data_IF_529727149471
#
_entry.id   IF_529727149471
#
_cell.length_a   1.000
_cell.length_b   1.000
_cell.length_c   1.000
_cell.angle_alpha   90.00
_cell.angle_beta   90.00
_cell.angle_gamma   90.00
#
_symmetry.space_group_name_H-M   'P 1'
#
loop_
_entity.id
_entity.type
_entity.pdbx_description
1 polymer ?
#
# COMPACT_ATOMS: atom_id res chain seq x y z
N UNK A 1 -29.48 -17.40 -6.18
CA UNK A 1 -29.60 -16.73 -5.68
C UNK A 1 -28.12 -16.09 -5.24
N UNK A 2 -27.42 -15.32 -5.57
CA UNK A 2 -25.85 -14.69 -5.36
C UNK A 2 -26.11 -13.91 -4.06
N UNK A 3 -25.43 -14.05 -3.51
CA UNK A 3 -25.34 -13.30 -1.76
C UNK A 3 -24.26 -12.29 -2.33
N UNK A 4 -24.82 -11.26 -2.58
CA UNK A 4 -24.32 -10.11 -2.72
C UNK A 4 -23.44 -9.41 -1.35
N UNK A 5 -22.16 -9.80 -1.60
CA UNK A 5 -21.41 -9.32 -0.23
C UNK A 5 -21.77 -7.93 0.28
N UNK A 6 -22.56 -7.67 0.92
CA UNK A 6 -22.31 -6.41 1.70
C UNK A 6 -21.46 -5.94 2.28
N UNK A 7 -20.58 -4.97 1.00
CA UNK A 7 -18.97 -4.68 1.57
C UNK A 7 -20.14 -3.77 2.80
N UNK A 8 -19.83 -3.85 4.00
CA UNK A 8 -20.50 -3.30 5.20
C UNK A 8 -19.32 -1.55 4.84
N UNK A 9 -20.06 -0.26 5.10
CA UNK A 9 -19.54 0.60 4.94
C UNK A 9 -17.99 1.00 5.87
N UNK A 10 -17.00 1.06 5.26
CA UNK A 10 -16.27 1.33 6.35
C UNK A 10 -16.41 2.22 7.07
N UNK A 11 -16.80 1.75 7.92
CA UNK A 11 -16.98 2.38 9.40
C UNK A 11 -16.03 2.96 10.28
N UNK A 12 -15.24 3.53 10.07
CA UNK A 12 -14.60 4.62 10.78
C UNK A 12 -13.83 3.48 11.91
N UNK A 13 -12.34 3.26 11.37
CA UNK A 13 -11.07 2.68 11.87
C UNK A 13 -10.65 3.93 13.19
N UNK A 14 -11.00 4.90 12.55
CA UNK A 14 -10.73 6.39 13.57
C UNK A 14 -11.20 6.25 14.34
N UNK A 15 -12.49 6.12 14.44
CA UNK A 15 -13.73 6.16 15.56
C UNK A 15 -13.01 4.98 16.93
N UNK A 16 -13.43 4.10 16.70
CA UNK A 16 -12.59 2.67 16.96
C UNK A 16 -11.08 2.93 17.88
N UNK A 17 -10.37 3.17 16.96
CA UNK A 17 -9.11 3.67 17.64
C UNK A 17 -8.74 4.97 18.41
N UNK A 18 -9.94 6.01 18.28
CA UNK A 18 -9.68 7.07 19.73
C UNK A 18 -10.25 6.47 20.71
N UNK A 19 -11.81 5.73 20.92
CA UNK A 19 -11.70 5.09 21.91
C UNK A 19 -11.17 4.05 22.42
N UNK A 20 -10.18 3.52 21.81
CA UNK A 20 -8.62 2.61 22.64
C UNK A 20 -8.21 3.40 23.17
N UNK A 21 -7.41 4.71 22.05
CA UNK A 21 -6.62 5.75 22.80
C UNK A 21 -7.30 6.56 23.88
N UNK A 22 -8.30 6.35 24.39
CA UNK A 22 -9.15 7.22 25.71
C UNK A 22 -8.26 6.34 26.76
N UNK A 23 -7.96 4.95 26.79
CA UNK A 23 -6.95 4.26 27.74
C UNK A 23 -6.32 4.27 28.30
N UNK A 24 -5.19 5.43 27.57
CA UNK A 24 -3.97 6.09 27.63
C UNK A 24 -3.37 7.21 27.46
N UNK A 25 -4.09 8.07 28.64
CA UNK A 25 -3.41 9.38 28.79
C UNK A 25 -2.29 10.02 28.89
N UNK A 26 -1.94 11.27 28.44
CA UNK A 26 -0.57 11.39 28.68
C UNK A 26 0.02 11.29 30.10
N UNK A 27 1.60 11.07 29.53
CA UNK A 27 2.44 10.69 30.43
C UNK A 27 2.43 11.70 31.21
N UNK A 28 2.89 12.19 32.42
CA UNK A 28 3.38 13.17 32.75
C UNK A 28 4.95 13.45 32.49
N UNK A 29 5.88 14.61 32.65
CA UNK A 29 7.11 14.60 32.28
C UNK A 29 7.66 13.97 33.58
N UNK A 30 7.48 13.94 34.61
CA UNK A 30 8.39 12.99 35.36
C UNK A 30 8.22 11.48 35.00
N UNK A 31 7.04 10.79 35.09
CA UNK A 31 6.78 9.42 34.61
C UNK A 31 7.63 9.11 33.31
N UNK A 32 7.35 9.89 32.69
CA UNK A 32 8.08 9.83 30.82
C UNK A 32 9.37 9.84 31.39
N UNK A 33 10.49 10.58 32.06
CA UNK A 33 11.62 11.11 32.51
C UNK A 33 12.00 9.64 32.76
N UNK A 34 11.25 8.87 34.02
CA UNK A 34 11.45 7.37 34.89
C UNK A 34 11.62 6.35 33.66
N UNK A 35 10.60 6.33 32.70
CA UNK A 35 10.40 4.96 32.01
C UNK A 35 11.65 5.07 30.63
N UNK A 36 12.34 6.45 30.19
CA UNK A 36 13.04 6.63 29.40
C UNK A 36 14.56 6.28 30.00
N UNK A 37 14.51 6.40 31.47
CA UNK A 37 16.21 6.09 32.37
C UNK A 37 15.72 4.53 32.76
N UNK A 38 14.80 3.78 32.33
CA UNK A 38 14.79 2.60 32.65
C UNK A 38 15.65 1.64 31.32
N UNK A 39 16.24 0.99 32.27
CA UNK A 39 17.55 -0.06 31.75
C UNK A 39 17.17 -1.43 31.96
N UNK A 40 18.00 -1.90 31.28
CA UNK A 40 17.95 -3.72 31.43
C UNK A 40 16.91 -4.75 31.27
N UNK A 41 16.38 -5.72 31.92
CA UNK A 41 15.22 -6.48 31.79
C UNK A 41 13.54 -5.87 31.87
N UNK A 42 13.75 -4.66 32.29
CA UNK A 42 12.41 -3.76 32.39
C UNK A 42 12.45 -2.61 30.96
N UNK A 43 13.56 -2.89 30.57
CA UNK A 43 13.56 -1.66 29.39
C UNK A 43 12.40 -1.73 28.73
N UNK A 44 11.88 -3.38 28.25
CA UNK A 44 10.92 -3.59 27.21
C UNK A 44 9.74 -3.57 27.60
N UNK A 45 9.44 -3.64 29.01
CA UNK A 45 8.37 -3.00 29.84
C UNK A 45 8.00 -1.38 29.55
N UNK A 46 9.01 -0.52 29.80
CA UNK A 46 8.74 0.98 29.91
C UNK A 46 9.19 1.64 28.40
N UNK A 47 9.28 0.84 28.00
CA UNK A 47 9.09 1.03 26.14
C UNK A 47 7.56 0.61 25.74
N UNK A 48 7.16 -0.33 26.33
CA UNK A 48 5.43 -0.67 25.87
C UNK A 48 4.69 0.57 26.31
N UNK A 49 4.89 1.08 27.53
CA UNK A 49 4.19 1.89 28.62
C UNK A 49 4.67 3.35 27.74
N UNK A 50 6.08 3.39 27.02
CA UNK A 50 6.24 4.93 26.19
C UNK A 50 5.22 4.96 24.62
N UNK A 51 5.14 3.58 24.33
CA UNK A 51 4.48 3.52 23.33
C UNK A 51 2.85 4.05 23.45
N UNK A 52 2.26 2.75 23.99
CA UNK A 52 1.07 2.96 24.57
C UNK A 52 0.66 4.27 24.81
N UNK A 53 1.20 5.64 25.66
CA UNK A 53 0.88 6.57 26.12
C UNK A 53 0.78 7.78 24.87
N UNK A 54 1.83 7.30 24.11
CA UNK A 54 2.24 8.31 22.52
C UNK A 54 1.91 8.00 21.48
N UNK A 55 0.80 6.85 21.84
CA UNK A 55 -0.11 6.76 20.06
C UNK A 55 -0.98 8.00 19.57
N UNK A 56 -1.12 8.08 20.61
CA UNK A 56 -2.19 10.23 19.93
C UNK A 56 -1.16 10.62 19.33
N UNK A 57 0.31 10.92 18.50
CA UNK A 57 1.01 11.08 18.38
C UNK A 57 0.61 10.90 16.97
N UNK A 58 0.60 9.20 17.00
CA UNK A 58 0.52 8.88 15.50
C UNK A 58 -1.40 8.85 15.15
N UNK A 59 -2.25 8.96 15.79
CA UNK A 59 -3.39 9.26 15.54
C UNK A 59 -3.97 10.82 14.83
N UNK A 60 -3.07 12.20 15.38
CA UNK A 60 -2.85 13.33 14.86
C UNK A 60 -2.00 13.24 13.72
N UNK A 61 -1.21 12.54 13.43
CA UNK A 61 -0.42 12.39 12.26
C UNK A 61 -1.21 11.68 10.88
N UNK A 62 -2.12 10.53 11.08
CA UNK A 62 -2.84 10.16 11.16
C UNK A 62 -3.97 11.12 9.79
N UNK A 63 -4.72 11.65 10.90
CA UNK A 63 -5.83 12.49 10.33
C UNK A 63 -5.39 13.78 9.60
N UNK A 64 -4.30 14.15 9.73
CA UNK A 64 -3.09 15.08 8.97
C UNK A 64 -3.37 14.54 7.81
N UNK A 65 -3.36 13.16 7.17
CA UNK A 65 -2.87 12.57 5.81
C UNK A 65 -4.00 11.99 4.95
N UNK A 66 -5.23 11.82 5.91
CA UNK A 66 -6.41 11.22 5.51
C UNK A 66 -6.51 11.89 3.78
N UNK A 67 -6.99 10.88 2.64
CA UNK A 67 -7.68 10.97 1.64
C UNK A 67 -6.19 11.16 0.33
N UNK A 68 -5.21 10.23 0.49
CA UNK A 68 -4.11 10.49 0.18
C UNK A 68 -3.76 8.83 -0.71
N UNK A 69 -4.93 8.30 -0.89
CA UNK A 69 -5.18 6.84 -1.61
C UNK A 69 -4.97 5.75 -0.42
N UNK A 70 -4.42 6.05 0.68
CA UNK A 70 -3.69 5.28 1.79
C UNK A 70 -4.99 5.06 2.53
N UNK A 71 -5.30 3.88 3.13
CA UNK A 71 -6.32 3.36 4.38
C UNK A 71 -6.18 3.92 5.79
N UNK A 72 -7.24 4.82 6.49
CA UNK A 72 -6.59 4.81 7.48
C UNK A 72 -5.80 4.34 8.73
N UNK A 73 -7.07 3.07 8.74
CA UNK A 73 -5.97 1.99 9.43
C UNK A 73 -4.46 1.66 9.46
N UNK A 74 -4.33 1.64 7.70
CA UNK A 74 -3.12 1.24 7.24
C UNK A 74 -1.78 2.22 7.75
N UNK A 75 -2.79 3.57 7.56
CA UNK A 75 -1.61 4.87 7.67
C UNK A 75 -1.14 4.70 9.48
N UNK A 76 -2.10 4.81 10.16
CA UNK A 76 -1.95 4.53 11.58
C UNK A 76 -1.05 3.07 11.99
N UNK A 77 -1.46 2.11 11.19
CA UNK A 77 -0.56 0.72 11.53
C UNK A 77 1.15 1.47 11.04
N UNK A 78 0.90 1.91 10.26
CA UNK A 78 2.75 2.38 9.97
C UNK A 78 3.14 3.47 10.50
N UNK A 79 2.35 4.94 10.66
CA UNK A 79 3.00 5.04 11.84
C UNK A 79 2.95 4.76 13.29
N UNK A 80 2.29 3.74 13.56
CA UNK A 80 2.93 2.67 14.90
C UNK A 80 4.00 2.32 14.84
N UNK A 81 4.71 1.21 14.20
CA UNK A 81 5.63 0.89 13.59
C UNK A 81 7.08 2.01 13.75
N UNK A 82 6.71 3.83 12.61
CA UNK A 82 7.41 4.24 13.04
C UNK A 82 7.77 4.88 14.75
N UNK A 83 6.30 5.03 15.26
CA UNK A 83 6.52 5.32 17.05
C UNK A 83 7.35 4.10 17.57
N UNK A 84 7.51 3.09 17.64
CA UNK A 84 8.24 1.98 18.11
C UNK A 84 9.54 1.90 17.69
N UNK A 85 9.91 2.21 16.21
CA UNK A 85 11.28 2.31 16.28
C UNK A 85 11.75 3.04 16.99
N UNK A 86 11.10 4.67 16.80
CA UNK A 86 11.65 5.78 17.65
C UNK A 86 11.45 5.51 19.05
N UNK A 87 11.21 5.26 19.95
CA UNK A 87 10.76 4.71 21.39
C UNK A 87 12.21 3.81 21.53
N UNK A 88 12.22 2.88 20.87
CA UNK A 88 13.32 1.87 20.93
C UNK A 88 14.83 2.34 20.45
N UNK A 89 15.22 3.16 19.59
CA UNK A 89 16.75 3.41 18.94
C UNK A 89 16.34 4.96 19.76
N UNK A 90 15.51 5.78 20.85
CA UNK A 90 16.20 6.91 21.07
C UNK A 90 17.09 6.84 22.11
N UNK A 91 17.83 8.03 22.05
CA UNK A 91 19.20 8.71 22.63
C UNK A 91 19.22 9.91 22.97
N UNK A 92 18.95 10.39 24.40
CA UNK A 92 18.88 11.95 25.13
C UNK A 92 19.45 12.69 24.14
N UNK A 93 21.11 12.22 23.18
CA UNK A 93 22.02 13.15 22.67
C UNK A 93 20.90 13.86 21.52
N UNK A 94 20.24 13.45 20.85
CA UNK A 94 19.82 13.25 19.36
C UNK A 94 18.68 14.11 19.81
N UNK A 95 18.28 14.88 21.07
CA UNK A 95 17.38 16.15 20.83
C UNK A 95 16.23 15.68 21.80
N UNK A 96 14.87 16.75 22.17
CA UNK A 96 13.75 16.28 22.51
C UNK A 96 13.00 15.14 22.22
N UNK A 97 12.24 13.90 23.48
CA UNK A 97 12.08 12.44 23.18
C UNK A 97 10.67 12.86 22.22
N UNK A 98 9.71 13.90 22.25
CA UNK A 98 8.31 13.82 21.96
C UNK A 98 8.88 14.73 20.14
N UNK A 99 10.04 15.42 20.24
CA UNK A 99 10.15 15.64 18.92
C UNK A 99 10.59 14.89 18.04
N UNK A 100 11.54 13.60 18.55
CA UNK A 100 11.86 12.54 17.90
C UNK A 100 10.46 11.74 17.34
N UNK A 101 9.70 11.42 18.07
CA UNK A 101 8.59 10.60 18.33
C UNK A 101 7.98 11.48 16.94
N UNK A 102 7.49 12.54 17.07
CA UNK A 102 6.87 13.32 16.05
C UNK A 102 7.26 13.11 14.58
N UNK A 103 8.61 13.22 14.77
CA UNK A 103 9.68 13.20 13.00
C UNK A 103 9.56 12.07 12.74
N UNK A 104 9.43 10.79 13.58
CA UNK A 104 9.65 9.70 12.74
C UNK A 104 8.50 9.24 12.44
N UNK A 105 7.61 9.18 13.21
CA UNK A 105 6.39 8.99 12.79
C UNK A 105 5.78 9.55 11.46
N UNK A 106 5.76 10.88 11.19
CA UNK A 106 5.53 11.42 9.88
C UNK A 106 6.41 11.47 9.10
N UNK A 107 7.76 10.77 9.17
CA UNK A 107 8.53 10.47 8.18
C UNK A 107 8.16 8.98 7.42
N UNK A 108 7.70 7.80 8.09
CA UNK A 108 7.10 6.69 8.00
C UNK A 108 5.83 6.62 7.45
N UNK A 109 4.67 7.85 7.87
CA UNK A 109 4.07 8.03 6.76
C UNK A 109 3.82 9.08 5.44
N UNK A 110 4.78 9.55 5.88
CA UNK A 110 5.01 9.84 4.28
C UNK A 110 5.70 8.97 3.32
N UNK A 111 6.85 8.62 3.94
CA UNK A 111 7.57 7.21 2.81
C UNK A 111 6.68 6.47 2.21
N UNK A 112 5.42 6.05 3.15
CA UNK A 112 4.26 5.16 2.51
C UNK A 112 3.12 5.40 1.31
N UNK A 113 2.87 6.69 1.90
CA UNK A 113 1.98 7.62 1.05
C UNK A 113 3.04 7.81 -0.43
N UNK A 114 4.10 8.19 -0.17
CA UNK A 114 4.88 8.50 -1.77
C UNK A 114 5.30 7.34 -2.72
N UNK A 115 5.61 5.76 -1.95
CA UNK A 115 5.49 4.79 -2.52
C UNK A 115 3.71 4.34 -3.08
N UNK A 116 3.00 4.74 -2.08
CA UNK A 116 1.67 4.24 -2.96
C UNK A 116 1.62 5.44 -3.96
N UNK A 117 1.67 6.79 -4.03
CA UNK A 117 1.87 7.86 -4.93
C UNK A 117 2.19 7.20 -6.71
N UNK A 118 3.75 6.72 -6.38
CA UNK A 118 4.59 6.39 -7.36
C UNK A 118 4.11 5.21 -7.80
N UNK A 119 3.61 3.98 -7.28
CA UNK A 119 2.82 2.88 -7.65
C UNK A 119 1.60 3.27 -8.46
N UNK A 120 0.99 4.15 -8.23
CA UNK A 120 -0.08 4.18 -8.69
C UNK A 120 -0.05 5.08 -10.45
N UNK A 121 1.47 5.87 -9.85
CA UNK A 121 1.42 7.12 -11.29
C UNK A 121 2.34 5.75 -12.26
N UNK A 122 2.79 5.11 -11.69
CA UNK A 122 3.48 4.03 -12.86
C UNK A 122 2.48 2.67 -13.32
N UNK A 123 1.57 2.70 -12.84
CA UNK A 123 0.17 1.59 -12.90
C UNK A 123 -0.38 2.63 -14.45
N UNK A 124 -0.67 3.92 -13.57
CA UNK A 124 -1.17 4.42 -14.72
C UNK A 124 -0.50 4.85 -15.98
N UNK A 125 0.64 4.45 -16.04
CA UNK A 125 1.80 5.23 -16.84
C UNK A 125 1.88 3.81 -18.07
N UNK A 126 2.15 2.88 -17.47
CA UNK A 126 1.65 1.20 -18.01
C UNK A 126 0.81 1.40 -18.82
N UNK A 127 -0.86 1.50 -18.41
CA UNK A 127 -1.77 1.46 -18.92
C UNK A 127 -2.23 2.20 -20.58
N UNK A 128 -1.46 3.36 -20.24
CA UNK A 128 -1.60 4.88 -21.34
C UNK A 128 -0.18 4.01 -22.33
N UNK A 129 0.67 3.17 -21.82
CA UNK A 129 1.69 2.68 -22.68
C UNK A 129 0.93 1.44 -23.60
N UNK A 130 0.13 0.85 -22.76
CA UNK A 130 -0.47 -0.11 -23.32
C UNK A 130 -1.40 -0.50 -24.04
N UNK A 131 -2.39 1.21 -24.17
CA UNK A 131 -3.36 1.71 -25.14
C UNK A 131 -2.62 2.29 -26.35
N UNK A 132 -1.16 3.05 -26.39
CA UNK A 132 -0.38 3.26 -27.12
C UNK A 132 0.13 2.13 -27.78
N UNK A 133 0.35 1.16 -27.33
CA UNK A 133 0.93 0.07 -28.15
C UNK A 133 0.05 -1.12 -29.16
N UNK A 134 -0.77 -1.37 -28.55
CA UNK A 134 -2.29 -1.75 -29.16
C UNK A 134 -2.70 -0.74 -30.33
N UNK A 135 -2.73 0.52 -30.57
CA UNK A 135 -3.18 1.49 -31.38
C UNK A 135 -1.75 1.20 -32.58
N UNK A 136 -0.56 1.37 -32.04
CA UNK A 136 0.64 1.01 -33.25
C UNK A 136 0.35 -0.34 -33.68
N UNK A 137 -0.14 -1.21 -33.04
CA UNK A 137 0.10 -2.60 -33.28
C UNK A 137 -0.90 -2.92 -34.63
N UNK A 138 -2.56 -2.23 -34.73
CA UNK A 138 -3.49 -1.94 -35.38
C UNK A 138 -2.95 -1.40 -36.61
N UNK A 139 -2.22 -0.33 -36.26
CA UNK A 139 -2.06 0.01 -36.98
C UNK A 139 -1.03 -0.25 -38.45
N UNK A 140 -0.15 -0.38 -37.83
CA UNK A 140 0.64 -0.84 -38.42
C UNK A 140 0.87 -2.78 -39.24
N UNK A 141 -0.25 -3.46 -38.66
CA UNK A 141 -1.05 -4.33 -39.08
C UNK A 141 -2.21 -4.24 -40.13
N UNK A 142 -2.82 -3.24 -40.62
CA UNK A 142 -3.58 -3.03 -41.00
C UNK A 142 -2.59 -2.33 -42.66
N UNK A 143 -1.60 -1.82 -41.73
CA UNK A 143 -0.47 -1.54 -43.48
C UNK A 143 0.25 -2.46 -43.91
N UNK A 144 0.91 -3.36 -43.30
CA UNK A 144 1.62 -4.38 -43.47
C UNK A 144 0.93 -5.96 -44.03
N UNK A 145 -0.18 -6.24 -43.35
CA UNK A 145 -1.00 -7.19 -43.77
C UNK A 145 -0.72 -8.37 -43.04
N UNK A 146 0.34 -8.25 -41.79
CA UNK A 146 0.64 -8.74 -40.94
C UNK A 146 0.89 -8.21 -39.87
N UNK A 147 1.23 -9.32 -38.09
CA UNK A 147 1.42 -8.93 -36.84
C UNK A 147 2.68 -7.82 -36.96
N UNK A 148 2.59 -6.54 -36.68
CA UNK A 148 3.95 -6.05 -36.01
C UNK A 148 4.76 -6.31 -35.78
N UNK A 149 6.31 -6.19 -35.33
CA UNK A 149 7.05 -6.83 -34.99
C UNK A 149 7.49 -5.90 -33.74
N UNK A 150 8.05 -6.11 -32.75
CA UNK A 150 8.49 -5.24 -31.74
C UNK A 150 9.39 -4.64 -32.27
N UNK A 151 10.28 -4.52 -33.34
CA UNK A 151 11.39 -3.45 -33.43
C UNK A 151 10.84 -2.21 -34.54
N UNK A 152 9.05 -2.95 -35.40
CA UNK A 152 8.32 -2.04 -36.00
C UNK A 152 7.44 -1.15 -35.32
N UNK A 153 7.11 -1.53 -34.22
CA UNK A 153 6.28 -0.83 -32.51
C UNK A 153 7.14 0.00 -32.40
N UNK A 154 8.53 -0.15 -32.00
CA UNK A 154 9.51 0.54 -31.38
C UNK A 154 9.51 1.45 -32.20
N UNK A 155 10.15 1.27 -33.11
CA UNK A 155 10.25 2.63 -33.92
C UNK A 155 9.44 3.88 -34.40
N UNK A 156 8.27 3.40 -34.49
CA UNK A 156 7.14 4.16 -34.58
C UNK A 156 6.70 4.63 -33.03
N UNK A 157 7.06 4.07 -31.97
CA UNK A 157 6.76 4.85 -31.12
C UNK A 157 7.45 5.33 -30.23
N UNK A 158 8.88 5.83 -30.90
CA UNK A 158 10.03 6.35 -30.39
C UNK A 158 10.47 5.65 -29.47
N UNK A 159 10.37 4.40 -28.85
CA UNK A 159 10.61 4.04 -27.80
C UNK A 159 12.02 3.09 -28.22
N UNK A 160 12.38 2.13 -26.64
CA UNK A 160 13.49 1.37 -26.62
C UNK A 160 12.63 -0.05 -27.25
N UNK A 161 13.47 -0.98 -28.14
CA UNK A 161 12.69 -2.18 -28.41
C UNK A 161 12.30 -3.31 -27.34
N UNK A 162 13.26 -3.10 -25.79
CA UNK A 162 13.53 -3.68 -24.90
C UNK A 162 12.10 -3.30 -24.23
N UNK A 163 11.60 -2.21 -24.26
CA UNK A 163 10.57 -1.48 -23.53
C UNK A 163 9.53 -2.07 -24.51
N UNK A 164 9.24 -2.22 -25.20
CA UNK A 164 8.20 -2.85 -26.04
C UNK A 164 8.30 -3.88 -25.84
N UNK A 165 9.18 -5.02 -26.06
CA UNK A 165 9.19 -6.30 -25.95
C UNK A 165 8.79 -6.82 -24.11
N UNK A 166 8.93 -6.19 -23.22
CA UNK A 166 8.59 -5.94 -21.62
C UNK A 166 7.36 -5.81 -21.64
N UNK A 167 6.53 -4.91 -22.00
CA UNK A 167 5.00 -4.81 -22.34
C UNK A 167 5.06 -5.58 -22.89
N UNK A 168 5.28 -6.28 -23.61
CA UNK A 168 3.71 -7.44 -24.84
C UNK A 168 4.12 -8.83 -23.95
N UNK A 169 5.49 -8.84 -23.15
CA UNK A 169 5.32 -10.04 -22.33
C UNK A 169 4.30 -10.18 -20.98
N UNK A 170 4.28 -8.82 -20.79
CA UNK A 170 3.16 -8.80 -19.49
C UNK A 170 1.74 -8.78 -19.92
N UNK A 171 1.43 -8.36 -20.92
CA UNK A 171 0.36 -8.28 -21.90
C UNK A 171 -0.08 -9.96 -22.07
N UNK A 172 0.85 -10.40 -22.67
CA UNK A 172 0.63 -11.93 -22.62
C UNK A 172 0.49 -12.74 -21.52
N UNK A 173 1.67 -12.61 -20.93
CA UNK A 173 1.21 -13.32 -19.45
C UNK A 173 -0.21 -13.09 -18.64
N UNK A 174 -0.68 -11.79 -18.82
CA UNK A 174 -1.71 -11.11 -18.32
C UNK A 174 -3.49 -12.03 -18.94
N UNK A 175 -3.18 -11.99 -20.54
CA UNK A 175 -4.24 -12.97 -21.08
C UNK A 175 -4.25 -14.34 -20.67
N UNK A 176 -3.23 -14.83 -20.92
CA UNK A 176 -2.62 -16.57 -20.69
C UNK A 176 -3.58 -17.26 -19.19
N UNK A 177 -2.98 -15.91 -18.18
CA UNK A 177 -3.52 -16.05 -16.90
C UNK A 177 -5.45 -15.99 -16.86
N UNK A 178 -6.33 -15.22 -17.40
CA UNK A 178 -7.34 -14.93 -17.58
C UNK A 178 -8.00 -15.90 -18.50
N UNK A 179 -7.40 -16.21 -19.47
CA UNK A 179 -8.11 -17.80 -20.34
C UNK A 179 -8.25 -18.96 -19.68
N UNK A 180 -7.32 -18.99 -18.38
CA UNK A 180 -7.24 -20.22 -17.94
C UNK A 180 -8.65 -20.27 -16.73
N UNK A 181 -8.17 -19.19 -15.34
CA UNK A 181 -9.66 -18.69 -15.03
C UNK A 181 -11.34 -18.72 -15.48
N UNK A 182 -10.96 -18.04 -17.09
CA UNK A 182 -12.52 -18.23 -17.71
C UNK A 182 -12.70 -20.20 -17.78
N UNK A 183 -11.74 -20.98 -18.13
CA UNK A 183 -11.88 -21.86 -18.81
C UNK A 183 -11.83 -22.76 -17.30
N UNK A 184 -11.53 -22.61 -16.20
CA UNK A 184 -11.47 -23.50 -15.31
C UNK A 184 -13.18 -23.02 -14.34
N UNK A 185 -13.73 -21.64 -14.76
CA UNK A 185 -15.35 -21.57 -14.51
C UNK A 185 -16.03 -22.11 -15.36
N UNK A 186 -15.64 -22.06 -16.05
CA UNK A 186 -17.13 -22.77 -17.43
C UNK A 186 -16.67 -24.70 -17.18
N UNK A 187 -15.61 -25.27 -16.85
CA UNK A 187 -15.31 -26.31 -16.50
C UNK A 187 -16.08 -26.90 -15.46
N UNK A 188 -16.08 -25.83 -14.19
CA UNK A 188 -17.02 -25.51 -12.74
C UNK A 188 -18.61 -25.94 -13.24
N UNK A 189 -18.99 -24.99 -14.31
CA UNK A 189 -20.33 -25.12 -14.84
C UNK A 189 -20.46 -26.29 -15.41
N UNK A 190 -20.05 -27.12 -16.46
CA UNK A 190 -20.18 -28.08 -17.45
C UNK A 190 -20.18 -29.60 -15.94
N UNK A 191 -19.69 -29.32 -14.86
CA UNK A 191 -19.27 -30.01 -13.45
C UNK A 191 -21.20 -30.18 -13.36
N UNK A 192 -22.08 -28.88 -13.07
CA UNK A 192 -23.23 -28.74 -12.61
C UNK A 192 -24.13 -29.36 -13.34
N UNK A 193 -23.90 -29.65 -14.51
CA UNK A 193 -25.05 -30.06 -15.45
C UNK A 193 -25.20 -31.47 -15.47
N UNK A 194 -24.10 -32.23 -15.08
CA UNK A 194 -24.51 -33.65 -14.94
C UNK A 194 -25.05 -34.20 -13.55
N UNK A 195 -25.41 -33.52 -13.13
CA UNK A 195 -25.97 -33.98 -11.71
C UNK A 195 -27.65 -33.83 -11.97
N UNK A 196 -28.22 -33.52 -12.63
CA UNK A 196 -29.74 -33.62 -12.87
C UNK A 196 -29.97 -34.69 -14.03
N UNK A 197 -29.91 -35.74 -13.52
CA UNK A 197 -30.73 -37.25 -14.45
C UNK A 197 -31.12 -38.16 -12.86
#
# INVERSE_FOLDING_TARGET
MAQRIEQRPPRDDEDEIQEQLSRYPRLSTEDERRLLATHGADRDAANRVLIEHNLHLVLEAAQARKGRGVAFGDLFQEGTVGLISAVEHYKPADGGFHARLVHVVAVTMDDVLAQTDEAQRNDEAFVIACRLLESAQRLLSERLDRPATPAELAKLLQWDEARVTAILALLGEAQTGHDQELLDYLDDLDDQDDHEE
#
